data_IF_010880583157
#
_entry.id   IF_010880583157
#
_cell.length_a   1.000
_cell.length_b   1.000
_cell.length_c   1.000
_cell.angle_alpha   90.00
_cell.angle_beta   90.00
_cell.angle_gamma   90.00
#
_symmetry.space_group_name_H-M   'P 1'
#
loop_
_entity.id
_entity.type
_entity.pdbx_description
1 polymer ?
#
# COMPACT_ATOMS: atom_id res chain seq x y z
N UNK A 1 -24.78 4.29 -2.72
CA UNK A 1 -24.37 3.04 -1.99
C UNK A 1 -23.12 3.38 -1.15
N UNK A 2 -23.49 2.17 0.00
CA UNK A 2 -22.45 2.20 1.13
C UNK A 2 -21.21 0.94 -0.24
N UNK A 3 -20.05 1.77 -0.35
CA UNK A 3 -19.36 0.58 -0.62
C UNK A 3 -17.86 0.22 0.53
N UNK A 4 -18.40 -0.60 0.73
CA UNK A 4 -17.44 -1.06 1.56
C UNK A 4 -16.10 -1.03 1.84
N UNK A 5 -15.52 -2.11 0.30
CA UNK A 5 -14.39 -1.39 0.06
C UNK A 5 -13.66 -0.46 -0.16
N UNK A 6 -14.41 1.03 -0.28
CA UNK A 6 -13.89 2.32 -0.43
C UNK A 6 -13.46 3.24 0.69
N UNK A 7 -14.52 2.70 1.97
CA UNK A 7 -14.34 2.65 3.35
C UNK A 7 -13.31 2.71 3.99
N UNK A 8 -13.25 1.30 3.50
CA UNK A 8 -12.65 0.46 4.11
C UNK A 8 -10.79 0.87 3.58
N UNK A 9 -10.70 1.04 2.61
CA UNK A 9 -9.26 2.07 1.97
C UNK A 9 -8.93 3.08 2.75
N UNK A 10 -9.85 4.00 2.42
CA UNK A 10 -9.75 5.45 3.03
C UNK A 10 -9.29 5.41 3.92
N UNK A 11 -9.72 4.47 5.09
CA UNK A 11 -9.07 4.25 6.34
C UNK A 11 -7.80 3.91 6.53
N UNK A 12 -7.32 2.69 5.71
CA UNK A 12 -5.86 2.84 5.53
C UNK A 12 -5.29 3.63 4.78
N UNK A 13 -5.57 4.51 4.05
CA UNK A 13 -4.94 5.61 3.44
C UNK A 13 -4.44 6.77 4.58
N UNK A 14 -5.93 6.57 5.25
CA UNK A 14 -5.73 7.90 6.00
C UNK A 14 -5.14 7.33 7.43
N UNK A 15 -4.78 6.21 7.86
CA UNK A 15 -3.48 5.89 8.97
C UNK A 15 -2.31 6.28 8.34
N UNK A 16 -1.98 5.78 6.86
CA UNK A 16 -0.61 5.96 6.25
C UNK A 16 -0.49 7.47 6.20
N UNK A 17 -1.40 8.75 6.04
CA UNK A 17 -1.12 9.56 6.03
C UNK A 17 -0.89 10.09 7.30
N UNK A 18 -0.71 9.90 7.98
CA UNK A 18 -0.21 10.47 9.71
C UNK A 18 1.20 10.04 9.34
N UNK A 19 1.82 9.39 8.84
CA UNK A 19 3.39 9.23 8.67
C UNK A 19 3.90 9.46 7.48
N UNK A 20 3.00 10.20 6.34
CA UNK A 20 4.18 11.15 5.86
C UNK A 20 4.87 12.10 5.88
N UNK A 21 5.67 11.87 5.76
CA UNK A 21 6.86 13.02 6.39
C UNK A 21 6.43 14.35 5.52
N UNK A 22 5.78 15.45 5.63
CA UNK A 22 5.77 16.45 5.21
C UNK A 22 7.20 17.68 5.30
N UNK A 23 7.67 17.05 3.99
CA UNK A 23 9.13 17.88 3.87
C UNK A 23 8.45 19.39 4.17
N UNK A 24 9.29 20.23 4.75
CA UNK A 24 9.63 21.27 5.31
C UNK A 24 10.00 22.06 4.73
N UNK A 25 10.25 21.67 3.24
CA UNK A 25 10.34 23.07 2.35
C UNK A 25 9.21 23.08 1.62
N UNK A 26 8.45 24.06 2.52
CA UNK A 26 7.00 24.44 1.57
C UNK A 26 7.67 25.93 1.48
N UNK A 27 8.30 25.98 0.43
CA UNK A 27 8.47 27.16 -0.78
C UNK A 27 6.73 27.90 -0.96
N UNK A 28 6.30 29.03 -1.05
CA UNK A 28 5.26 29.45 -1.23
C UNK A 28 4.90 28.87 -1.71
N UNK A 29 3.26 28.88 -1.88
CA UNK A 29 2.25 28.85 -3.47
C UNK A 29 2.16 26.99 -3.62
N UNK A 30 1.63 26.08 -3.26
CA UNK A 30 0.64 25.52 -4.24
C UNK A 30 -0.08 25.01 -3.21
N UNK A 31 -1.35 25.00 -4.51
CA UNK A 31 -2.92 24.42 -3.80
C UNK A 31 -2.92 23.45 -2.53
N UNK A 32 -3.74 23.94 -1.59
CA UNK A 32 -4.04 22.62 -0.51
C UNK A 32 -4.75 21.57 -1.21
N UNK A 33 -4.85 21.39 -2.07
CA UNK A 33 -5.11 19.67 -2.59
C UNK A 33 -3.64 18.63 -1.52
N UNK A 34 -4.37 18.30 -0.25
CA UNK A 34 -3.89 17.02 -0.05
C UNK A 34 -3.95 16.19 -1.24
N UNK A 35 -3.05 15.84 -1.45
CA UNK A 35 -2.80 15.18 -2.56
C UNK A 35 -3.55 13.87 -1.94
N UNK A 36 -4.68 12.87 -1.95
CA UNK A 36 -5.07 11.69 -1.72
C UNK A 36 -4.06 10.73 -1.76
N UNK A 37 -3.50 10.28 -0.79
CA UNK A 37 -3.01 9.06 -0.35
C UNK A 37 -3.27 7.64 -1.45
N UNK A 38 -2.63 7.91 -1.85
CA UNK A 38 -2.86 6.31 -2.73
C UNK A 38 -2.11 5.06 -2.45
N UNK A 39 -3.22 3.75 -3.05
CA UNK A 39 -2.41 2.40 -2.30
C UNK A 39 -1.14 2.25 -2.76
N UNK A 40 -0.45 2.80 -4.23
CA UNK A 40 1.29 2.93 -4.42
C UNK A 40 1.84 4.11 -3.70
N UNK A 41 1.49 5.00 -3.36
CA UNK A 41 2.20 5.72 -2.53
C UNK A 41 2.15 5.54 -1.17
N UNK A 42 1.95 5.06 -0.96
CA UNK A 42 1.52 3.97 0.52
C UNK A 42 2.72 2.89 0.41
N UNK A 43 3.09 2.12 -0.33
CA UNK A 43 3.55 0.59 -0.95
C UNK A 43 5.11 1.59 -0.84
N UNK A 44 5.02 3.00 -1.55
CA UNK A 44 6.47 3.56 -1.80
C UNK A 44 7.20 4.31 -0.46
N UNK A 45 6.57 3.61 0.59
CA UNK A 45 7.02 4.34 2.00
C UNK A 45 7.57 3.56 2.64
N UNK A 46 7.86 2.26 1.80
CA UNK A 46 8.64 0.89 2.39
C UNK A 46 9.31 -0.02 0.76
N UNK A 47 9.71 0.65 0.10
CA UNK A 47 10.13 0.71 -1.10
C UNK A 47 11.74 0.33 -0.93
N UNK A 48 12.29 1.13 -0.27
CA UNK A 48 13.82 1.17 0.04
C UNK A 48 14.37 0.86 1.27
N UNK A 49 15.28 0.04 1.63
CA UNK A 49 15.71 0.13 2.94
C UNK A 49 15.68 1.25 3.46
N UNK A 50 16.07 2.07 3.42
CA UNK A 50 16.28 3.54 4.12
C UNK A 50 14.83 4.58 4.90
N UNK A 51 13.49 4.05 3.54
CA UNK A 51 12.58 4.62 3.70
C UNK A 51 12.18 3.77 4.51
N UNK A 52 11.87 2.45 4.54
CA UNK A 52 11.21 1.05 5.30
C UNK A 52 12.23 1.73 6.85
N UNK A 53 13.07 2.08 6.72
CA UNK A 53 13.60 1.80 8.19
C UNK A 53 12.98 3.08 9.23
N UNK A 54 12.75 4.09 8.19
CA UNK A 54 11.92 5.49 9.36
C UNK A 54 11.09 5.14 9.12
N UNK A 55 10.40 4.27 8.37
CA UNK A 55 8.96 4.00 8.46
C UNK A 55 8.60 2.78 10.00
N UNK A 56 9.48 1.93 10.34
CA UNK A 56 9.55 1.28 11.64
C UNK A 56 9.72 1.87 12.94
N UNK A 57 10.45 2.97 12.31
CA UNK A 57 11.06 3.82 14.03
C UNK A 57 9.63 4.29 14.32
N UNK A 58 8.58 4.87 12.92
CA UNK A 58 7.29 5.68 13.42
C UNK A 58 5.97 5.08 13.60
N UNK A 59 5.98 3.83 13.17
CA UNK A 59 4.95 2.72 13.53
C UNK A 59 4.90 1.34 13.72
N UNK A 60 4.37 0.64 14.37
CA UNK A 60 4.32 -0.96 14.48
C UNK A 60 4.62 -1.60 12.96
N UNK A 61 5.49 -2.05 12.72
CA UNK A 61 5.72 -2.74 11.24
C UNK A 61 4.43 -4.08 11.18
N UNK A 62 4.12 -4.82 12.28
CA UNK A 62 3.01 -5.60 12.15
C UNK A 62 1.67 -4.80 11.89
N UNK A 63 1.60 -3.55 12.69
CA UNK A 63 0.50 -2.81 12.18
C UNK A 63 0.47 -2.30 10.33
N UNK A 64 1.62 -2.06 9.91
CA UNK A 64 1.69 -1.63 8.43
C UNK A 64 1.52 -3.16 7.89
N UNK A 65 2.17 -4.12 7.77
CA UNK A 65 1.91 -5.51 7.21
C UNK A 65 -0.04 -5.42 7.10
N UNK A 66 0.06 -5.32 8.46
CA UNK A 66 -1.52 -6.11 8.56
C UNK A 66 -2.45 -4.41 7.41
N UNK A 67 -2.20 -3.97 7.20
CA UNK A 67 -3.08 -2.58 6.90
C UNK A 67 -2.26 -2.86 5.68
N UNK A 68 -1.11 -2.93 4.62
CA UNK A 68 -1.19 -2.87 3.70
C UNK A 68 -1.80 -4.58 3.13
N UNK A 69 -1.51 -5.11 3.76
CA UNK A 69 -2.24 -6.77 3.41
C UNK A 69 -3.89 -6.42 2.82
N UNK A 70 -4.85 -5.83 4.20
CA UNK A 70 -6.11 -5.32 3.89
C UNK A 70 -6.18 -4.62 2.47
N UNK A 71 -5.58 -3.67 2.32
CA UNK A 71 -5.74 -2.61 0.47
C UNK A 71 -5.17 -3.60 -0.42
N UNK A 72 -4.16 -4.52 0.03
CA UNK A 72 -4.02 -5.68 -1.08
C UNK A 72 -5.02 -6.41 -1.69
N UNK A 73 -5.73 -6.74 -0.56
CA UNK A 73 -6.95 -7.68 -0.74
C UNK A 73 -8.40 -7.00 -1.21
N UNK A 74 -8.25 -5.52 -0.82
CA UNK A 74 -9.33 -4.77 -1.75
C UNK A 74 -8.62 -4.39 -3.17
N UNK A 75 -7.64 -3.64 -3.55
CA UNK A 75 -7.16 -4.17 -4.84
C UNK A 75 -7.74 -5.66 -5.46
N UNK A 76 -7.16 -6.82 -5.31
CA UNK A 76 -7.65 -7.59 -5.61
C UNK A 76 -9.06 -8.00 -5.59
N UNK A 77 -10.19 -7.06 -5.01
CA UNK A 77 -11.00 -7.19 -5.07
C UNK A 77 -12.44 -6.62 -6.09
N UNK A 78 -11.12 -5.38 -6.17
CA UNK A 78 -12.32 -4.00 -7.67
C UNK A 78 -11.44 -4.57 -8.88
N UNK A 79 -10.62 -5.23 -8.79
CA UNK A 79 -9.69 -5.48 -10.03
C UNK A 79 -11.01 -6.32 -10.84
N UNK A 80 -11.61 -5.67 -11.93
CA UNK A 80 -12.66 -6.24 -12.91
C UNK A 80 -13.73 -6.12 -12.72
N UNK A 81 -14.35 -5.45 -11.53
CA UNK A 81 -15.47 -4.76 -11.55
C UNK A 81 -15.80 -3.23 -12.02
N UNK A 82 -16.39 -3.38 -13.13
CA UNK A 82 -16.25 -2.08 -14.25
C UNK A 82 -17.23 -0.89 -13.68
N UNK A 83 -18.07 -1.01 -12.95
CA UNK A 83 -18.93 -0.14 -12.57
C UNK A 83 -18.12 1.12 -11.54
N UNK A 84 -17.16 0.43 -11.05
CA UNK A 84 -16.20 1.38 -9.70
C UNK A 84 -14.57 1.15 -10.47
N UNK A 85 -14.39 0.91 -11.08
CA UNK A 85 -13.10 1.31 -11.97
C UNK A 85 -12.33 2.50 -11.76
N UNK A 86 -12.72 3.68 -12.24
CA UNK A 86 -12.57 4.49 -12.11
C UNK A 86 -12.08 4.96 -10.86
N UNK A 87 -12.73 4.99 -10.01
CA UNK A 87 -12.68 5.50 -8.59
C UNK A 87 -11.92 4.52 -8.14
N UNK A 88 -11.63 3.39 -8.08
CA UNK A 88 -10.22 2.38 -7.80
C UNK A 88 -9.06 2.37 -8.07
N UNK A 89 -9.57 2.75 -9.72
CA UNK A 89 -7.93 3.37 -10.18
C UNK A 89 -7.24 4.61 -9.29
N UNK A 90 -8.09 5.19 -9.05
CA UNK A 90 -7.39 6.58 -8.38
C UNK A 90 -7.28 6.35 -7.35
N UNK A 91 -7.72 5.38 -6.41
CA UNK A 91 -7.25 5.19 -5.00
C UNK A 91 -6.29 3.95 -5.21
N UNK A 92 -5.97 3.34 -5.98
CA UNK A 92 -4.65 2.33 -6.08
C UNK A 92 -3.44 2.96 -6.25
N UNK A 93 -3.86 4.58 -7.68
CA UNK A 93 -2.37 5.32 -8.09
C UNK A 93 -1.88 4.13 -9.57
N UNK A 94 -2.21 3.00 -9.40
CA UNK A 94 -1.10 1.94 -10.48
C UNK A 94 -1.71 0.93 -10.93
N UNK A 95 -1.38 -0.07 -11.69
CA UNK A 95 -1.74 -0.82 -12.30
C UNK A 95 -2.23 -1.91 -11.29
N UNK A 96 -2.50 -3.08 -10.92
CA UNK A 96 -2.57 -4.78 -10.13
C UNK A 96 -1.03 -5.10 -10.12
N UNK A 97 -0.90 -4.87 -11.15
CA UNK A 97 0.83 -6.04 -11.41
C UNK A 97 1.81 -4.60 -10.66
N UNK A 98 1.90 -3.38 -10.60
CA UNK A 98 2.33 -2.70 -10.40
C UNK A 98 2.38 -2.38 -8.64
N UNK A 99 1.18 -2.75 -8.04
CA UNK A 99 0.74 -2.93 -7.14
C UNK A 99 1.21 -4.58 -6.25
N UNK A 100 1.37 -5.42 -7.10
CA UNK A 100 1.66 -6.42 -6.63
C UNK A 100 3.11 -6.82 -6.40
N UNK A 101 3.96 -6.21 -7.42
CA UNK A 101 5.33 -5.56 -7.10
C UNK A 101 5.53 -5.11 -6.30
N UNK A 102 5.31 -3.95 -5.81
CA UNK A 102 5.60 -3.24 -4.89
C UNK A 102 4.82 -3.68 -3.57
N UNK A 103 4.04 -4.46 -3.19
CA UNK A 103 3.83 -5.10 -2.59
C UNK A 103 4.89 -6.50 -1.73
N UNK A 104 5.25 -6.88 -2.86
CA UNK A 104 6.08 -8.04 -2.29
C UNK A 104 7.43 -7.22 -2.02
N UNK A 105 8.18 -6.12 -2.93
CA UNK A 105 8.90 -5.64 -2.58
C UNK A 105 8.65 -4.63 -0.85
N UNK A 106 7.92 -3.90 -0.34
CA UNK A 106 7.70 -3.52 0.63
C UNK A 106 7.87 -4.98 1.91
N UNK A 107 7.02 -5.96 1.26
CA UNK A 107 6.79 -6.82 2.35
C UNK A 107 8.31 -7.06 2.89
N UNK A 108 9.00 -7.47 1.95
CA UNK A 108 10.71 -8.15 1.96
C UNK A 108 11.64 -6.62 2.59
N UNK A 109 11.22 -5.69 2.33
CA UNK A 109 12.52 -4.41 3.11
C UNK A 109 11.73 -4.47 4.75
N UNK A 110 10.17 -4.66 4.79
CA UNK A 110 10.23 -4.84 6.02
C UNK A 110 10.59 -6.01 7.35
N UNK A 111 10.57 -7.13 6.41
CA UNK A 111 11.32 -8.00 6.95
C UNK A 111 13.02 -8.17 7.48
N UNK A 112 13.61 -7.75 6.26
CA UNK A 112 15.37 -7.71 6.28
C UNK A 112 15.47 -6.26 7.39
N UNK A 113 14.28 -5.11 7.74
CA UNK A 113 14.76 -4.30 8.86
C UNK A 113 14.74 -5.04 9.70
N UNK A 114 13.48 -5.63 9.91
CA UNK A 114 12.81 -6.20 11.23
C UNK A 114 12.67 -7.72 11.14
N UNK A 115 14.20 -8.78 11.44
CA UNK A 115 14.04 -9.96 10.71
C UNK A 115 13.05 -10.75 12.24
N UNK A 116 12.96 -10.50 13.24
CA UNK A 116 11.43 -11.37 14.43
C UNK A 116 10.24 -10.25 13.80
N UNK A 117 9.88 -9.73 12.79
CA UNK A 117 8.58 -9.47 12.38
C UNK A 117 7.76 -10.54 12.46
N UNK A 118 6.24 -11.22 13.64
CA UNK A 118 5.58 -11.59 13.18
C UNK A 118 4.81 -11.31 11.66
N UNK A 119 4.49 -13.03 11.32
CA UNK A 119 3.90 -12.39 10.02
C UNK A 119 2.77 -13.50 10.02
N UNK A 120 1.62 -12.92 10.06
CA UNK A 120 0.06 -13.71 10.10
C UNK A 120 0.51 -14.60 8.97
N UNK A 121 -0.73 -15.11 9.47
CA UNK A 121 -1.36 -16.39 8.23
C UNK A 121 -2.48 -15.58 7.05
N UNK A 122 -2.80 -14.40 7.52
CA UNK A 122 -3.62 -13.79 6.20
C UNK A 122 -2.22 -13.09 5.67
N UNK A 123 -1.33 -12.33 6.17
CA UNK A 123 -0.68 -11.44 5.48
C UNK A 123 0.63 -12.78 5.17
N UNK A 124 0.92 -13.70 5.07
CA UNK A 124 1.22 -14.80 3.98
C UNK A 124 0.56 -15.30 2.84
N UNK A 125 -0.64 -15.19 2.93
CA UNK A 125 -1.74 -15.14 1.77
C UNK A 125 -1.62 -14.42 0.67
N UNK A 126 -1.77 -13.02 1.36
CA UNK A 126 -1.62 -12.42 0.87
C UNK A 126 -0.15 -11.73 -0.11
N UNK A 127 0.84 -12.05 0.54
CA UNK A 127 1.93 -12.13 -0.22
C UNK A 127 2.37 -12.95 -0.95
N UNK A 128 1.70 -14.34 -0.91
CA UNK A 128 1.89 -15.49 -1.70
C UNK A 128 1.27 -15.23 -3.08
N UNK A 129 -0.16 -14.62 -3.12
CA UNK A 129 -1.18 -14.58 -3.43
C UNK A 129 -0.52 -12.94 -4.80
N UNK A 130 0.25 -11.86 -4.16
CA UNK A 130 0.70 -11.00 -4.86
C UNK A 130 2.21 -11.29 -5.67
N UNK A 131 3.10 -12.38 -5.05
CA UNK A 131 4.05 -13.06 -5.64
C UNK A 131 3.31 -14.00 -7.08
N UNK A 132 2.19 -14.26 -6.68
CA UNK A 132 1.80 -15.27 -7.68
C UNK A 132 1.14 -14.23 -9.20
N UNK A 133 0.77 -13.62 -8.90
CA UNK A 133 0.15 -12.65 -9.66
C UNK A 133 1.08 -11.59 -10.46
N UNK A 134 2.22 -11.32 -9.83
CA UNK A 134 3.26 -10.36 -10.49
C UNK A 134 3.70 -11.56 -11.54
N UNK A 135 4.36 -12.62 -10.84
CA UNK A 135 4.89 -13.83 -11.76
C UNK A 135 3.98 -14.39 -13.00
N UNK A 136 2.73 -14.03 -12.83
CA UNK A 136 1.54 -14.12 -14.03
C UNK A 136 1.46 -13.39 -14.82
N UNK A 137 1.62 -12.33 -14.81
CA UNK A 137 1.06 -11.17 -15.13
C UNK A 137 2.47 -10.61 -15.63
N UNK A 138 3.43 -10.72 -15.22
CA UNK A 138 5.29 -10.32 -16.68
C UNK A 138 5.34 -11.40 -17.37
N UNK A 139 4.65 -12.60 -17.56
CA UNK A 139 4.46 -13.16 -18.79
C UNK A 139 3.64 -13.32 -19.37
N UNK A 140 2.98 -12.43 -19.66
CA UNK A 140 2.06 -12.42 -20.44
C UNK A 140 2.33 -11.17 -21.43
#
# INVERSE_FOLDING_TARGET
AFTEWKWKLQIILQYFSRYQVKSAVRTRRSDNSQQDLTVESALSMFSTDASAKAMVKMMCPEVAQLLLAHAYQVCLSVDGDSSEANDAAKMMGASLLEISCKFVSAFQNLRKINANIQISQFEKEALFTAATLARKLQNK
#
